data_IF_504564850625
#
_entry.id   IF_504564850625
#
_cell.length_a   1.000
_cell.length_b   1.000
_cell.length_c   1.000
_cell.angle_alpha   90.00
_cell.angle_beta   90.00
_cell.angle_gamma   90.00
#
_symmetry.space_group_name_H-M   'P 1'
#
loop_
_entity.id
_entity.type
_entity.pdbx_description
1 polymer ?
#
# COMPACT_ATOMS: atom_id res chain seq x y z
N UNK A 1 -22.43 -29.39 8.65
CA UNK A 1 -22.27 -27.96 7.41
C UNK A 1 -20.90 -27.60 7.44
N UNK A 2 -19.47 -28.14 7.12
CA UNK A 2 -18.47 -27.69 7.66
C UNK A 2 -17.78 -26.93 6.44
N UNK A 3 -17.10 -25.98 6.13
CA UNK A 3 -16.57 -24.59 5.46
C UNK A 3 -15.03 -24.90 5.67
N UNK A 4 -14.53 -25.45 4.41
CA UNK A 4 -13.09 -26.17 4.42
C UNK A 4 -12.44 -24.77 4.79
N UNK A 5 -11.95 -23.72 5.19
CA UNK A 5 -11.13 -22.37 4.92
C UNK A 5 -9.88 -23.01 4.60
N UNK A 6 -9.55 -23.41 4.00
CA UNK A 6 -8.14 -23.78 3.48
C UNK A 6 -7.41 -22.11 3.19
N UNK A 7 -7.00 -21.88 4.77
CA UNK A 7 -5.71 -20.48 4.49
C UNK A 7 -4.96 -21.22 4.48
N UNK A 8 -4.26 -20.31 3.05
CA UNK A 8 -2.75 -20.65 2.89
C UNK A 8 -2.05 -19.93 3.56
N UNK A 9 -1.52 -21.05 4.87
CA UNK A 9 0.18 -20.59 5.74
C UNK A 9 0.94 -19.90 5.24
N UNK A 10 1.52 -18.76 5.04
CA UNK A 10 2.87 -18.54 4.49
C UNK A 10 4.00 -18.87 4.82
N UNK A 11 4.79 -20.04 4.47
CA UNK A 11 5.93 -20.91 5.87
C UNK A 11 6.27 -20.02 6.22
N UNK A 12 6.88 -20.83 7.49
CA UNK A 12 7.39 -19.94 8.70
C UNK A 12 8.66 -19.09 8.54
N UNK A 13 9.83 -18.74 7.18
CA UNK A 13 10.64 -17.45 7.18
C UNK A 13 10.23 -16.25 8.17
N UNK A 14 10.68 -16.53 9.38
CA UNK A 14 10.60 -15.65 10.57
C UNK A 14 10.34 -13.90 9.82
N UNK A 15 8.69 -13.96 10.35
CA UNK A 15 7.75 -12.74 10.14
C UNK A 15 8.87 -11.87 11.35
N UNK A 16 10.08 -11.23 11.34
CA UNK A 16 9.96 -10.50 11.87
C UNK A 16 9.42 -9.73 12.14
N UNK A 17 8.99 -9.71 14.01
CA UNK A 17 7.92 -9.55 14.50
C UNK A 17 7.90 -7.45 14.29
N UNK A 18 8.74 -7.12 14.09
CA UNK A 18 9.12 -5.45 14.44
C UNK A 18 9.48 -4.65 13.50
N UNK A 19 8.87 -4.53 11.95
CA UNK A 19 9.07 -2.82 11.65
C UNK A 19 8.64 -1.96 12.44
N UNK A 20 9.73 -1.11 12.76
CA UNK A 20 9.91 0.16 13.52
C UNK A 20 8.93 1.02 12.42
N UNK A 21 8.67 2.07 13.17
CA UNK A 21 7.99 3.49 12.36
C UNK A 21 9.60 4.23 12.45
N UNK A 22 9.66 4.89 11.01
CA UNK A 22 10.59 5.40 10.82
C UNK A 22 10.35 6.77 10.60
N UNK A 23 10.83 8.03 11.20
CA UNK A 23 10.10 9.64 11.04
C UNK A 23 10.80 10.20 9.77
N UNK A 24 12.22 9.63 9.32
CA UNK A 24 12.91 10.13 8.48
C UNK A 24 12.04 9.58 7.49
N UNK A 25 11.80 8.08 7.16
CA UNK A 25 10.93 7.84 5.96
C UNK A 25 9.52 8.23 5.57
N UNK A 26 8.41 8.72 6.98
CA UNK A 26 7.74 9.55 6.68
C UNK A 26 8.24 11.11 6.38
N UNK A 27 9.25 11.41 6.21
CA UNK A 27 9.49 12.89 6.00
C UNK A 27 9.72 12.58 4.40
N UNK A 28 10.11 11.76 4.18
CA UNK A 28 11.07 11.27 2.71
C UNK A 28 9.56 11.01 1.84
N UNK A 29 8.50 10.28 2.57
CA UNK A 29 7.38 10.26 1.65
C UNK A 29 6.57 11.74 1.70
N UNK A 30 6.78 12.39 2.63
CA UNK A 30 5.91 14.08 2.47
C UNK A 30 6.52 14.86 1.79
N UNK A 31 7.92 14.58 1.89
CA UNK A 31 8.24 15.20 0.39
C UNK A 31 8.24 15.04 -0.84
N UNK A 32 7.23 14.05 -0.93
CA UNK A 32 6.90 13.79 -2.50
C UNK A 32 5.57 14.46 -2.59
N UNK A 33 5.41 14.92 -3.82
CA UNK A 33 4.40 15.27 -4.12
C UNK A 33 3.37 14.49 -4.53
N UNK A 34 2.32 14.32 -3.35
CA UNK A 34 1.70 12.71 -3.63
C UNK A 34 0.39 12.97 -4.62
N UNK A 35 -0.06 14.37 -4.60
CA UNK A 35 -1.36 14.28 -6.01
C UNK A 35 -1.08 13.94 -6.83
N UNK A 36 -0.04 14.26 -7.25
CA UNK A 36 0.50 14.06 -8.65
C UNK A 36 0.77 12.57 -8.46
N UNK A 37 -0.72 11.54 -9.38
CA UNK A 37 -0.29 10.21 -9.20
C UNK A 37 0.80 9.67 -10.20
N UNK A 38 1.31 8.89 -9.15
CA UNK A 38 2.54 8.01 -9.74
C UNK A 38 1.45 6.89 -10.83
N UNK A 39 2.29 6.99 -11.53
CA UNK A 39 2.15 5.23 -12.65
C UNK A 39 1.95 4.27 -12.04
N UNK A 40 0.45 3.12 -12.82
CA UNK A 40 0.68 1.97 -12.04
C UNK A 40 1.78 1.24 -12.05
N UNK A 41 2.54 0.24 -11.81
CA UNK A 41 3.57 -0.51 -11.49
C UNK A 41 3.35 -1.09 -13.43
N UNK A 42 4.44 -1.49 -14.39
CA UNK A 42 4.08 -2.17 -15.23
C UNK A 42 5.78 -3.20 -15.42
N UNK A 43 6.43 -3.22 -14.16
CA UNK A 43 7.54 -4.04 -14.12
C UNK A 43 7.78 -4.53 -12.56
N UNK A 44 8.63 -5.53 -12.35
CA UNK A 44 8.91 -5.53 -11.22
C UNK A 44 10.07 -5.14 -10.93
N UNK A 45 10.09 -3.79 -10.29
CA UNK A 45 10.82 -3.18 -9.79
C UNK A 45 10.71 -2.59 -8.36
N UNK A 46 11.60 -3.47 -7.44
CA UNK A 46 11.14 -3.71 -5.87
C UNK A 46 11.85 -1.65 -5.25
N UNK A 47 11.15 -0.54 -5.87
CA UNK A 47 11.72 0.48 -5.24
C UNK A 47 11.48 1.03 -3.86
N UNK A 48 11.52 0.08 -3.19
CA UNK A 48 10.71 0.22 -1.70
C UNK A 48 10.26 1.25 -1.16
N UNK A 49 8.92 1.23 -2.22
CA UNK A 49 7.64 1.77 -1.67
C UNK A 49 6.30 1.66 -2.24
N UNK A 50 5.34 2.00 -1.66
CA UNK A 50 3.76 1.31 -1.46
C UNK A 50 3.43 3.14 -1.89
N UNK A 51 1.94 2.85 -2.51
CA UNK A 51 1.40 4.05 -2.58
C UNK A 51 -0.15 2.99 -3.23
N UNK A 52 -1.23 4.15 -2.53
CA UNK A 52 -2.53 3.82 -3.08
C UNK A 52 -3.14 5.39 -3.07
N UNK A 53 -4.75 5.36 -3.43
CA UNK A 53 -5.37 6.30 -3.95
C UNK A 53 -6.65 6.16 -3.70
N UNK A 54 -7.02 6.70 -2.58
CA UNK A 54 -8.31 6.09 -1.74
C UNK A 54 -9.59 7.58 -2.13
N UNK A 55 -10.38 7.07 -2.75
CA UNK A 55 -11.96 8.34 -3.23
C UNK A 55 -12.46 8.01 -2.22
N UNK A 56 -12.63 9.43 -1.31
CA UNK A 56 -13.71 9.47 -0.64
C UNK A 56 -14.67 10.48 -0.88
N UNK A 57 -15.89 10.67 -0.81
CA UNK A 57 -16.95 11.59 -0.86
C UNK A 57 -17.04 12.24 0.43
N UNK A 58 -17.45 13.65 0.01
CA UNK A 58 -17.48 14.52 0.78
C UNK A 58 -18.67 14.79 0.84
N UNK A 59 -19.28 15.07 1.95
CA UNK A 59 -20.54 15.45 2.99
C UNK A 59 -19.96 16.68 3.90
N UNK A 60 -21.10 17.46 3.98
CA UNK A 60 -20.90 18.73 5.07
C UNK A 60 -19.50 19.81 4.52
N UNK A 61 -18.90 19.46 3.07
CA UNK A 61 -17.83 19.67 2.91
C UNK A 61 -16.41 19.23 3.82
N UNK A 62 -16.63 17.92 4.42
CA UNK A 62 -15.69 17.40 4.63
C UNK A 62 -15.61 15.75 4.21
N UNK A 63 -14.34 15.28 4.04
CA UNK A 63 -13.69 13.93 3.77
C UNK A 63 -14.91 12.65 4.55
N UNK A 64 -15.71 12.08 4.14
CA UNK A 64 -16.40 11.30 5.13
C UNK A 64 -15.12 10.15 5.51
N UNK A 65 -14.19 9.89 4.90
CA UNK A 65 -13.23 9.02 5.70
C UNK A 65 -11.97 9.79 5.93
N UNK A 66 -11.34 9.08 7.25
CA UNK A 66 -10.18 9.97 7.81
C UNK A 66 -8.75 9.66 6.85
N UNK A 67 -7.44 10.35 7.67
CA UNK A 67 -6.72 10.18 7.20
C UNK A 67 -6.06 8.77 7.23
N UNK A 68 -5.97 8.26 8.35
CA UNK A 68 -6.01 7.09 9.10
C UNK A 68 -6.64 5.82 8.70
N UNK A 69 -8.12 5.79 8.34
CA UNK A 69 -8.86 5.07 7.82
C UNK A 69 -8.55 4.65 6.08
N UNK A 70 -7.61 5.96 5.25
CA UNK A 70 -7.24 5.80 3.93
C UNK A 70 -6.45 5.48 3.94
N UNK A 71 -5.27 5.14 5.32
CA UNK A 71 -4.03 4.75 5.32
C UNK A 71 -4.06 2.84 5.46
N UNK A 72 -5.11 2.90 6.49
CA UNK A 72 -5.38 1.28 6.78
C UNK A 72 -6.37 0.73 5.33
N UNK A 73 -6.59 1.32 4.67
CA UNK A 73 -7.39 0.96 3.12
C UNK A 73 -6.40 0.78 2.42
N UNK A 74 -5.16 1.34 2.33
CA UNK A 74 -4.24 1.42 1.17
C UNK A 74 -3.55 -0.03 2.10
N UNK A 75 -3.31 -0.13 3.03
CA UNK A 75 -2.07 -1.31 3.38
C UNK A 75 -3.25 -2.59 3.72
N UNK A 76 -4.44 -2.81 3.43
CA UNK A 76 -5.15 -3.93 3.14
C UNK A 76 -4.87 -4.32 1.93
N UNK A 77 -5.68 -3.27 0.82
CA UNK A 77 -5.21 -3.28 -0.62
C UNK A 77 -4.11 -3.92 -0.46
N UNK A 78 -3.45 -3.30 0.09
CA UNK A 78 -1.73 -3.83 -0.75
C UNK A 78 -1.41 -5.37 0.00
N UNK A 79 -1.94 -5.80 1.00
CA UNK A 79 -1.37 -6.87 1.53
C UNK A 79 -2.43 -8.09 0.81
N UNK A 80 -3.33 -7.53 0.65
CA UNK A 80 -5.19 -8.49 -0.35
C UNK A 80 -4.22 -8.91 -1.73
N UNK A 81 -3.22 -8.41 -2.18
CA UNK A 81 -2.72 -8.62 -3.46
C UNK A 81 -2.23 -9.87 -3.33
N UNK A 82 -2.07 -10.90 -2.20
CA UNK A 82 -1.12 -12.43 -2.12
C UNK A 82 -2.99 -12.94 -2.50
N UNK A 83 -4.15 -12.72 -2.52
CA UNK A 83 -4.97 -13.06 -2.64
C UNK A 83 -5.41 -13.89 -4.27
N UNK A 84 -4.88 -12.65 -5.09
CA UNK A 84 -4.32 -13.08 -7.00
C UNK A 84 -4.21 -14.23 -7.28
N UNK A 85 -2.98 -14.46 -6.00
CA UNK A 85 -1.62 -15.84 -6.38
C UNK A 85 -1.79 -17.02 -5.60
N UNK A 86 -2.21 -18.40 -6.16
CA UNK A 86 -2.13 -19.76 -5.43
C UNK A 86 -0.61 -19.78 -5.34
N UNK A 87 -0.14 -20.42 -4.25
CA UNK A 87 1.61 -20.90 -4.12
C UNK A 87 2.21 -20.28 -3.84
N UNK A 88 2.64 -19.12 -2.80
CA UNK A 88 3.75 -18.26 -2.53
C UNK A 88 4.85 -19.38 -1.59
N UNK A 89 4.84 -20.54 -1.57
CA UNK A 89 5.87 -21.57 -0.89
C UNK A 89 7.00 -20.94 -2.15
N UNK A 90 7.94 -20.81 -1.25
CA UNK A 90 9.40 -21.14 -2.15
C UNK A 90 9.72 -20.23 -2.98
N UNK A 91 9.35 -19.40 -3.56
CA UNK A 91 8.74 -18.93 -4.85
C UNK A 91 9.89 -17.41 -4.52
N UNK A 92 11.20 -17.47 -5.90
CA UNK A 92 11.88 -16.34 -6.24
C UNK A 92 10.63 -15.17 -6.81
N UNK A 93 9.99 -13.84 -6.40
CA UNK A 93 9.13 -13.43 -7.74
C UNK A 93 9.78 -13.34 -8.89
N UNK A 94 8.97 -13.76 -10.13
CA UNK A 94 9.03 -13.04 -11.26
C UNK A 94 8.81 -12.13 -11.57
N UNK A 95 9.55 -11.74 -13.07
CA UNK A 95 8.95 -10.30 -13.53
C UNK A 95 7.49 -9.84 -13.82
N UNK A 96 6.75 -10.66 -14.02
CA UNK A 96 5.43 -10.82 -13.91
C UNK A 96 4.54 -10.81 -12.88
N UNK A 97 5.14 -11.01 -11.94
CA UNK A 97 4.53 -10.93 -10.49
C UNK A 97 4.80 -9.85 -9.67
N UNK A 98 5.01 -8.10 -10.83
CA UNK A 98 4.87 -6.91 -10.08
C UNK A 98 4.13 -6.52 -9.39
N UNK A 99 2.42 -7.75 -10.08
CA UNK A 99 1.26 -6.85 -9.01
C UNK A 99 1.63 -7.61 -7.20
N UNK A 100 2.61 -8.56 -7.21
CA UNK A 100 2.50 -8.66 -5.63
C UNK A 100 3.65 -8.17 -4.91
N UNK A 101 4.07 -6.91 -5.88
CA UNK A 101 5.20 -6.10 -5.12
C UNK A 101 4.74 -5.37 -4.15
N UNK A 102 3.30 -4.72 -3.77
CA UNK A 102 2.54 -4.24 -2.69
C UNK A 102 2.70 -5.40 -1.45
N UNK A 103 2.35 -6.29 -1.77
CA UNK A 103 2.43 -7.63 -0.55
C UNK A 103 3.62 -7.70 -0.20
N UNK A 104 4.49 -8.23 -1.13
CA UNK A 104 6.31 -8.16 -0.94
C UNK A 104 7.00 -7.38 -0.13
N UNK A 105 6.83 -6.09 -0.36
CA UNK A 105 7.32 -4.94 0.46
C UNK A 105 6.72 -5.03 1.93
N UNK A 106 5.82 -5.44 2.06
CA UNK A 106 4.70 -5.28 3.48
C UNK A 106 5.45 -7.14 4.13
N UNK A 107 5.31 -8.05 3.57
CA UNK A 107 5.85 -9.35 4.12
C UNK A 107 7.51 -9.32 3.88
N UNK A 108 8.04 -8.21 3.70
CA UNK A 108 9.44 -8.42 3.85
C UNK A 108 10.19 -8.67 4.88
N UNK A 109 10.66 -9.74 5.56
CA UNK A 109 11.29 -10.15 6.92
C UNK A 109 12.77 -9.46 7.05
N UNK A 110 13.36 -8.73 5.72
CA UNK A 110 14.74 -8.02 5.82
C UNK A 110 13.69 -6.80 6.55
N UNK A 111 13.02 -6.12 5.54
CA UNK A 111 12.74 -4.64 5.79
C UNK A 111 12.35 -4.45 7.35
N UNK A 112 13.17 -3.56 8.17
CA UNK A 112 13.34 -3.17 9.15
C UNK A 112 12.26 -1.95 9.80
N UNK A 113 11.92 -1.28 8.95
CA UNK A 113 11.21 0.09 9.37
C UNK A 113 10.01 0.02 8.05
N UNK A 114 9.59 1.17 8.41
CA UNK A 114 8.63 1.62 7.67
C UNK A 114 7.97 3.77 8.13
N UNK A 115 7.54 4.08 7.11
CA UNK A 115 7.04 5.35 7.41
C UNK A 115 6.44 6.36 6.30
N UNK A 116 4.75 6.48 6.01
CA UNK A 116 4.31 6.62 5.64
C UNK A 116 3.67 8.09 5.57
N UNK A 117 3.18 8.87 4.20
CA UNK A 117 2.49 10.05 4.30
C UNK A 117 1.05 9.75 3.70
N UNK A 118 0.17 10.56 4.10
CA UNK A 118 -1.30 10.35 4.23
C UNK A 118 -1.42 11.72 3.31
N UNK A 119 -2.08 12.52 2.28
CA UNK A 119 -2.14 13.73 1.67
C UNK A 119 -4.00 13.42 1.04
N UNK A 120 -4.56 14.91 1.57
CA UNK A 120 -6.01 14.99 0.46
C UNK A 120 -6.08 15.41 -0.55
N UNK A 121 -6.06 15.18 -1.54
CA UNK A 121 -6.16 15.74 -3.15
C UNK A 121 -7.65 16.06 -3.70
N UNK A 122 -7.15 16.23 -4.75
CA UNK A 122 -8.15 17.07 -5.20
C UNK A 122 -8.17 16.52 -6.86
N UNK A 123 -9.13 16.54 -7.45
CA UNK A 123 -9.49 16.21 -8.72
C UNK A 123 -10.75 17.09 -9.48
N UNK A 124 -10.14 18.38 -10.15
CA UNK A 124 -11.46 19.38 -10.53
C UNK A 124 -11.88 18.51 -11.54
N UNK A 125 -13.39 18.24 -12.26
CA UNK A 125 -13.56 17.96 -13.06
C UNK A 125 -14.48 18.85 -13.58
N UNK A 126 -14.12 19.94 -14.72
CA UNK A 126 -15.56 21.29 -14.95
C UNK A 126 -16.34 21.46 -14.04
N UNK A 127 -15.90 22.48 -13.29
CA UNK A 127 -17.13 23.55 -12.64
C UNK A 127 -17.77 23.07 -11.78
N UNK A 128 -18.21 22.18 -11.74
CA UNK A 128 -19.18 21.10 -10.93
C UNK A 128 -19.11 19.81 -10.04
N UNK A 129 -18.24 19.39 -10.27
CA UNK A 129 -17.73 17.93 -9.87
C UNK A 129 -16.04 18.05 -9.22
N UNK A 130 -15.93 18.32 -8.04
CA UNK A 130 -14.24 18.29 -7.05
C UNK A 130 -14.27 16.88 -6.80
N UNK A 131 -13.45 15.78 -7.53
CA UNK A 131 -13.25 14.68 -6.86
C UNK A 131 -12.25 14.76 -5.81
N UNK A 132 -12.49 14.23 -4.33
CA UNK A 132 -11.51 14.12 -3.36
C UNK A 132 -11.00 12.48 -2.92
N UNK A 133 -9.94 12.38 -2.99
CA UNK A 133 -9.04 11.11 -2.63
C UNK A 133 -7.75 11.39 -1.88
N UNK A 134 -8.36 10.75 -0.90
CA UNK A 134 -6.26 10.39 -0.07
C UNK A 134 -5.16 9.63 -0.96
N UNK A 135 -3.88 10.21 -1.19
CA UNK A 135 -2.74 10.11 -1.57
C UNK A 135 -2.43 9.05 -0.21
N UNK A 136 -1.95 8.00 -0.33
CA UNK A 136 -0.78 7.52 0.34
C UNK A 136 0.18 6.66 0.07
N UNK A 137 1.84 7.15 0.58
CA UNK A 137 2.25 6.70 0.16
C UNK A 137 3.33 7.08 1.48
N UNK A 138 4.01 5.42 1.35
CA UNK A 138 4.79 4.52 2.10
C UNK A 138 6.01 4.08 1.48
N UNK A 139 7.18 4.54 2.17
CA UNK A 139 8.61 3.95 2.17
C UNK A 139 8.92 3.11 2.95
N UNK A 140 9.60 1.73 2.63
CA UNK A 140 10.33 1.02 3.47
C UNK A 140 11.64 1.23 3.31
N UNK A 141 12.23 0.98 4.88
CA UNK A 141 13.82 0.63 4.99
C UNK A 141 14.61 -0.55 4.86
N UNK A 142 15.53 -0.68 4.01
CA UNK A 142 16.37 -1.46 3.44
C UNK A 142 15.27 -2.54 2.51
N UNK A 143 14.56 -2.00 1.50
CA UNK A 143 13.65 -2.92 0.21
C UNK A 143 14.02 -4.41 -0.49
#
# INVERSE_FOLDING_TARGET
MDITDEGVYLPEEKLKENQEYDCDLEKKAAHQDLCTKIPPRTDFEPRGRNYAYITTPILNFRPVISPEDALLTAMREWWDTHLRYRGLHGITPQKKDYRLLPFLMMANGRTEAVGCAVDLCYVDKNFNATHKYYAVLCFYGKP
#
